data_IF_186968778218
#
_entry.id   IF_186968778218
#
_cell.length_a   1.000
_cell.length_b   1.000
_cell.length_c   1.000
_cell.angle_alpha   90.00
_cell.angle_beta   90.00
_cell.angle_gamma   90.00
#
_symmetry.space_group_name_H-M   'P 1'
#
loop_
_entity.id
_entity.type
_entity.pdbx_description
1 polymer ?
#
# COMPACT_ATOMS: atom_id res chain seq x y z
N UNK A 1 -0.88 5.99 11.84
CA UNK A 1 -0.63 5.33 9.90
C UNK A 1 -1.50 4.90 9.71
N UNK A 2 -2.43 4.51 8.71
CA UNK A 2 -3.45 3.61 8.39
C UNK A 2 -2.98 2.25 7.95
N UNK A 3 -3.83 0.93 8.09
CA UNK A 3 -3.78 -0.06 7.63
C UNK A 3 -4.26 -0.37 6.91
N UNK A 4 -4.17 -1.03 5.82
CA UNK A 4 -5.16 -2.02 4.83
C UNK A 4 -5.69 -2.94 5.67
N UNK A 5 -6.97 -3.07 5.25
CA UNK A 5 -7.69 -4.14 6.12
C UNK A 5 -7.92 -4.01 7.48
N UNK A 6 -7.06 -3.51 8.26
CA UNK A 6 -7.09 -3.64 9.66
C UNK A 6 -8.36 -2.11 10.09
N UNK A 7 -7.76 -0.87 9.52
CA UNK A 7 -8.97 -0.23 9.76
C UNK A 7 -9.60 -0.49 8.77
N UNK A 8 -11.13 0.21 9.47
CA UNK A 8 -12.31 0.41 8.33
C UNK A 8 -12.03 1.17 7.13
N UNK A 9 -12.42 1.90 6.06
CA UNK A 9 -12.46 2.72 5.61
C UNK A 9 -13.96 3.55 5.62
N UNK A 10 -13.88 5.01 6.08
CA UNK A 10 -15.07 5.92 6.55
C UNK A 10 -15.49 6.03 5.06
N UNK A 11 -17.27 6.46 5.17
CA UNK A 11 -17.84 6.61 4.23
C UNK A 11 -17.48 7.21 2.98
N UNK A 12 -16.68 8.38 3.65
CA UNK A 12 -16.35 9.82 2.64
C UNK A 12 -14.68 9.89 2.43
N UNK A 13 -14.20 8.65 2.94
CA UNK A 13 -12.26 8.13 2.73
C UNK A 13 -12.30 7.78 1.54
N UNK A 14 -12.32 8.71 0.69
CA UNK A 14 -11.10 7.56 -0.55
C UNK A 14 -9.71 7.40 -0.65
N UNK A 15 -9.05 6.07 -0.91
CA UNK A 15 -7.98 5.74 -0.60
C UNK A 15 -7.32 6.02 -1.64
N UNK A 16 -6.35 6.52 -1.45
CA UNK A 16 -5.18 7.81 -2.14
C UNK A 16 -4.17 6.84 -2.78
N UNK A 17 -4.39 6.89 -3.45
CA UNK A 17 -3.07 5.68 -4.50
C UNK A 17 -2.05 6.70 -4.92
N UNK A 18 -1.39 6.38 -3.92
CA UNK A 18 0.10 7.40 -4.31
C UNK A 18 1.24 6.63 -5.04
N UNK A 19 0.74 6.73 -6.57
CA UNK A 19 2.16 6.32 -7.56
C UNK A 19 3.44 6.48 -7.05
N UNK A 20 3.90 7.23 -6.17
CA UNK A 20 5.76 6.66 -5.83
C UNK A 20 5.87 5.94 -5.30
N UNK A 21 4.30 5.80 -4.06
CA UNK A 21 4.67 4.49 -3.51
C UNK A 21 4.76 3.11 -4.01
N UNK A 22 3.79 3.17 -5.27
CA UNK A 22 4.57 1.64 -6.30
C UNK A 22 5.61 1.64 -6.64
N UNK A 23 6.25 2.82 -6.81
CA UNK A 23 7.42 3.11 -7.88
C UNK A 23 8.38 2.47 -6.52
N UNK A 24 8.21 3.02 -5.22
CA UNK A 24 8.82 2.75 -4.14
C UNK A 24 8.97 1.22 -3.76
N UNK A 25 8.16 0.56 -3.81
CA UNK A 25 7.54 -0.80 -3.69
C UNK A 25 8.16 -1.62 -4.51
N UNK A 26 8.14 -1.02 -5.88
CA UNK A 26 8.49 -1.87 -6.94
C UNK A 26 9.94 -1.28 -7.54
N UNK A 27 10.89 -0.33 -6.68
CA UNK A 27 12.57 0.13 -6.47
C UNK A 27 13.23 -0.82 -5.20
N UNK A 28 12.27 -1.26 -4.31
CA UNK A 28 12.41 -2.01 -3.70
C UNK A 28 12.57 -3.43 -4.29
N UNK A 29 13.31 -4.21 -4.03
CA UNK A 29 13.94 -5.68 -4.67
C UNK A 29 13.21 -6.09 -3.16
N UNK A 30 12.43 -6.13 -3.10
CA UNK A 30 11.90 -7.47 -1.89
C UNK A 30 11.62 -8.78 -3.08
N UNK A 31 12.72 -9.21 -2.76
CA UNK A 31 13.03 -10.43 -3.07
C UNK A 31 11.55 -11.15 -1.77
N UNK A 32 10.30 -12.03 -2.64
CA UNK A 32 9.72 -12.71 -1.52
C UNK A 32 10.26 -13.54 -1.61
N UNK A 33 10.56 -14.72 -0.39
CA UNK A 33 11.24 -15.74 0.05
C UNK A 33 10.80 -16.76 -0.10
N UNK A 34 9.58 -16.98 -1.29
CA UNK A 34 8.65 -18.03 -1.32
C UNK A 34 7.80 -17.90 -2.75
N UNK A 35 8.63 -17.63 -3.61
CA UNK A 35 7.89 -17.91 -5.16
C UNK A 35 8.70 -18.86 -5.57
#
# INVERSE_FOLDING_TARGET
VWRPGVDAMEEDEELQCDPSAYDSLHAFTVDWPSL
#
